data_IF_711286269170
#
_entry.id   IF_711286269170
#
_cell.length_a   1.000
_cell.length_b   1.000
_cell.length_c   1.000
_cell.angle_alpha   90.00
_cell.angle_beta   90.00
_cell.angle_gamma   90.00
#
_symmetry.space_group_name_H-M   'P 1'
#
loop_
_entity.id
_entity.type
_entity.pdbx_description
1 polymer ?
#
# COMPACT_ATOMS: atom_id res chain seq x y z
N UNK A 1 6.36 3.19 -7.80
CA UNK A 1 4.86 3.80 -8.75
C UNK A 1 3.88 3.61 -7.83
N UNK A 2 3.11 5.03 -7.53
CA UNK A 2 1.90 4.85 -6.97
C UNK A 2 1.16 5.75 -8.45
N UNK A 3 0.21 4.62 -8.53
CA UNK A 3 -1.04 5.50 -9.42
C UNK A 3 -2.35 5.19 -8.83
N UNK A 4 -2.89 6.25 -9.18
CA UNK A 4 -4.41 6.75 -8.50
C UNK A 4 -5.63 6.80 -9.95
N UNK A 5 -6.33 6.11 -9.56
CA UNK A 5 -7.63 6.10 -10.68
C UNK A 5 -8.81 7.05 -9.83
N UNK A 6 -9.50 8.17 -10.49
CA UNK A 6 -10.44 8.60 -10.28
C UNK A 6 -11.54 8.25 -10.66
N UNK A 7 -12.28 7.80 -9.79
CA UNK A 7 -13.55 6.78 -10.40
C UNK A 7 -14.75 7.79 -11.22
N UNK A 8 -14.68 8.86 -10.90
CA UNK A 8 -15.59 9.88 -11.45
C UNK A 8 -15.56 10.66 -13.08
N UNK A 9 -14.07 10.18 -13.22
CA UNK A 9 -13.79 11.06 -14.54
C UNK A 9 -14.27 9.65 -15.82
N UNK A 10 -15.68 10.41 -16.29
CA UNK A 10 -16.19 10.19 -17.11
C UNK A 10 -15.58 10.33 -19.07
N UNK A 11 -14.12 11.29 -19.07
CA UNK A 11 -13.55 11.79 -20.43
C UNK A 11 -12.40 10.88 -20.40
N UNK A 12 -12.06 9.75 -21.00
CA UNK A 12 -10.71 9.43 -22.04
C UNK A 12 -10.21 8.63 -21.17
N UNK A 13 -10.54 8.29 -20.08
CA UNK A 13 -9.69 7.23 -19.33
C UNK A 13 -10.10 5.92 -19.48
N UNK A 14 -9.34 4.94 -20.12
CA UNK A 14 -9.73 3.72 -20.31
C UNK A 14 -8.93 2.84 -19.16
N UNK A 15 -10.28 2.02 -18.64
CA UNK A 15 -10.03 1.32 -17.03
C UNK A 15 -8.57 0.50 -18.01
N UNK A 16 -7.48 0.50 -16.75
CA UNK A 16 -6.59 -0.08 -17.10
C UNK A 16 -6.63 -1.70 -17.04
N UNK A 17 -6.03 -2.53 -18.07
CA UNK A 17 -6.68 -3.85 -18.76
C UNK A 17 -6.13 -4.97 -17.18
N UNK A 18 -6.70 -5.65 -16.75
CA UNK A 18 -6.33 -6.43 -15.73
C UNK A 18 -5.11 -6.82 -15.40
N UNK A 19 -4.81 -7.02 -16.62
CA UNK A 19 -2.93 -7.75 -17.13
C UNK A 19 -2.12 -6.53 -16.44
N UNK A 20 -2.69 -5.49 -16.28
CA UNK A 20 -1.83 -4.15 -15.98
C UNK A 20 -1.44 -3.77 -14.74
N UNK A 21 -3.12 -3.97 -14.13
CA UNK A 21 -3.48 -4.10 -12.58
C UNK A 21 -2.82 -5.27 -11.83
N UNK A 22 -3.13 -6.14 -12.19
CA UNK A 22 -1.45 -7.27 -11.79
C UNK A 22 -0.48 -7.04 -11.58
N UNK A 23 -0.12 -6.05 -11.88
CA UNK A 23 1.51 -5.60 -11.55
C UNK A 23 1.28 -4.47 -10.60
N UNK A 24 0.77 -3.94 -9.71
CA UNK A 24 0.30 -3.20 -8.69
C UNK A 24 0.10 -4.82 -7.73
N UNK A 25 1.15 -4.17 -6.44
CA UNK A 25 1.06 -4.97 -5.20
C UNK A 25 -0.15 -4.61 -4.23
N UNK A 26 -0.65 -3.68 -4.29
CA UNK A 26 -1.85 -3.73 -3.45
C UNK A 26 -2.86 -2.35 -4.42
N UNK A 27 -4.10 -2.81 -4.40
CA UNK A 27 -5.11 -2.04 -4.18
C UNK A 27 -6.03 -1.57 -2.68
N UNK A 28 -5.38 0.23 -2.91
CA UNK A 28 -6.17 0.49 -1.77
C UNK A 28 -6.87 1.72 -2.09
N UNK A 29 -8.72 1.36 -1.26
CA UNK A 29 -9.40 2.27 -1.63
C UNK A 29 -9.28 3.29 -0.83
N UNK A 30 -9.23 4.96 -1.11
CA UNK A 30 -9.24 5.65 -0.04
C UNK A 30 -10.54 6.70 -0.25
N UNK A 31 -11.08 6.41 1.25
CA UNK A 31 -12.49 7.16 1.13
C UNK A 31 -12.06 8.44 1.61
N UNK A 32 -13.41 9.42 1.46
CA UNK A 32 -13.13 10.93 2.28
C UNK A 32 -13.12 10.85 3.30
N UNK A 33 -12.44 11.63 4.35
CA UNK A 33 -11.96 11.83 5.33
C UNK A 33 -13.27 12.27 6.23
N UNK A 34 -13.16 11.98 7.54
CA UNK A 34 -14.35 11.98 8.30
C UNK A 34 -14.60 13.55 8.94
N UNK A 35 -15.57 14.38 9.23
CA UNK A 35 -15.70 15.42 9.54
C UNK A 35 -14.84 16.34 10.50
N UNK A 36 -13.93 15.84 11.79
CA UNK A 36 -13.24 15.76 12.21
C UNK A 36 -11.80 15.96 11.64
N UNK A 37 -11.54 15.00 10.61
CA UNK A 37 -10.13 15.16 9.90
C UNK A 37 -10.08 16.11 9.31
N UNK A 38 -11.64 16.38 8.04
CA UNK A 38 -11.69 17.57 7.11
C UNK A 38 -11.69 19.10 8.10
N UNK A 39 -11.81 19.11 9.67
CA UNK A 39 -11.63 20.47 10.08
C UNK A 39 -9.99 20.32 10.60
N UNK A 40 -9.29 19.15 11.37
CA UNK A 40 -8.00 19.39 10.98
C UNK A 40 -7.30 19.63 10.11
N UNK A 41 -7.70 19.23 8.45
CA UNK A 41 -7.38 19.20 7.09
C UNK A 41 -6.90 21.21 6.69
N UNK A 42 -8.11 21.47 7.77
CA UNK A 42 -8.65 23.07 6.88
C UNK A 42 -7.33 23.92 8.02
N UNK A 43 -7.46 23.39 9.39
CA UNK A 43 -6.57 23.79 10.47
C UNK A 43 -5.17 24.08 10.28
N UNK A 44 -4.62 22.80 9.49
CA UNK A 44 -3.54 22.89 9.23
C UNK A 44 -2.84 23.57 8.22
N UNK A 45 -3.77 23.47 7.16
CA UNK A 45 -3.73 24.80 5.89
C UNK A 45 -4.12 26.14 6.18
N UNK A 46 -4.69 26.70 6.68
CA UNK A 46 -4.74 27.74 7.31
C UNK A 46 -3.41 28.23 8.60
N UNK A 47 -3.22 27.27 9.20
CA UNK A 47 -1.70 27.13 10.04
C UNK A 47 -0.69 27.43 8.61
N UNK A 48 -0.23 27.11 7.54
CA UNK A 48 0.99 26.88 6.37
C UNK A 48 0.84 27.78 6.03
N UNK A 49 -0.68 28.51 5.51
CA UNK A 49 -0.87 29.78 5.23
C UNK A 49 0.10 31.06 5.62
N UNK A 50 -0.93 30.74 7.15
CA UNK A 50 -0.70 32.23 7.95
C UNK A 50 1.46 32.12 7.82
N UNK A 51 1.92 30.86 8.49
CA UNK A 51 3.15 30.51 8.64
C UNK A 51 3.45 31.09 7.44
N UNK A 52 3.59 30.65 6.18
CA UNK A 52 4.29 31.47 4.68
C UNK A 52 4.00 33.19 4.39
N UNK A 53 2.81 33.50 4.73
CA UNK A 53 3.04 35.45 4.79
C UNK A 53 3.42 35.66 5.90
N UNK A 54 3.70 35.21 7.06
CA UNK A 54 4.93 35.60 8.19
C UNK A 54 6.34 35.62 7.67
N UNK A 55 7.16 35.02 6.59
CA UNK A 55 8.28 34.64 6.26
C UNK A 55 8.51 33.77 7.49
N UNK A 56 7.74 32.82 8.41
CA UNK A 56 8.33 32.34 9.77
C UNK A 56 8.15 30.81 9.61
N UNK A 57 7.68 30.47 8.01
CA UNK A 57 7.91 28.84 8.04
C UNK A 57 9.10 28.10 9.01
N UNK A 58 10.59 28.68 9.25
CA UNK A 58 11.58 27.92 9.69
C UNK A 58 11.23 28.49 11.50
N UNK A 59 9.89 29.01 12.01
CA UNK A 59 9.81 29.56 13.03
C UNK A 59 9.14 28.77 14.21
N UNK A 60 7.93 27.97 13.63
CA UNK A 60 7.54 26.67 14.51
C UNK A 60 7.77 25.83 14.33
N UNK A 61 8.63 24.95 13.25
CA UNK A 61 8.85 24.01 12.64
C UNK A 61 10.13 23.39 13.73
N UNK A 62 10.46 24.38 14.49
CA UNK A 62 11.71 24.40 15.67
C UNK A 62 11.56 24.13 16.95
N UNK A 63 10.44 23.54 17.14
CA UNK A 63 10.17 22.69 18.44
C UNK A 63 9.96 21.45 18.09
N UNK A 64 9.59 20.88 17.32
CA UNK A 64 9.82 19.01 16.89
C UNK A 64 11.00 19.21 16.62
N UNK A 65 11.40 17.81 17.61
CA UNK A 65 13.03 17.53 17.06
C UNK A 65 13.29 17.09 15.72
N UNK A 66 14.02 17.05 14.77
CA UNK A 66 14.29 16.62 13.49
C UNK A 66 14.01 14.98 13.34
N UNK A 67 13.08 14.57 12.28
CA UNK A 67 13.15 13.21 12.14
C UNK A 67 13.72 13.08 11.77
N UNK A 68 14.23 11.34 12.33
CA UNK A 68 16.17 10.97 11.84
C UNK A 68 15.93 11.10 10.52
N UNK A 69 17.03 11.68 10.25
CA UNK A 69 17.40 11.61 8.17
C UNK A 69 17.33 10.48 8.15
N UNK A 70 16.30 9.43 7.37
CA UNK A 70 16.48 8.09 6.59
C UNK A 70 17.34 8.69 5.40
N UNK A 71 18.83 8.44 5.51
CA UNK A 71 19.31 8.24 3.94
C UNK A 71 19.29 7.33 2.72
N UNK A 72 19.43 7.52 2.16
CA UNK A 72 19.48 6.52 0.64
C UNK A 72 19.98 5.64 0.93
N UNK A 73 20.97 4.83 1.56
CA UNK A 73 21.39 3.59 1.86
C UNK A 73 20.62 3.36 2.80
N UNK A 74 20.16 4.02 4.28
CA UNK A 74 19.68 3.38 4.92
C UNK A 74 18.13 2.46 4.55
N UNK A 75 17.65 3.24 3.06
CA UNK A 75 16.78 2.70 2.70
C UNK A 75 17.51 1.38 1.90
N UNK A 76 18.52 1.16 1.51
CA UNK A 76 18.90 0.23 0.21
C UNK A 76 19.25 -1.21 1.34
N UNK A 77 19.91 -0.59 2.27
CA UNK A 77 20.33 -1.69 3.63
C UNK A 77 18.76 -2.21 4.42
N UNK A 78 17.63 -1.62 4.53
CA UNK A 78 16.72 -1.81 5.05
C UNK A 78 15.72 -3.06 4.30
N UNK A 79 16.00 -2.50 2.57
CA UNK A 79 15.61 -3.57 1.69
C UNK A 79 16.48 -4.75 1.56
N UNK A 80 17.75 -4.79 1.67
CA UNK A 80 18.63 -6.31 1.97
C UNK A 80 17.84 -6.87 3.11
N UNK A 81 18.24 -6.16 4.05
CA UNK A 81 17.50 -7.00 5.45
C UNK A 81 15.99 -7.60 5.44
N UNK A 82 15.45 -6.82 4.97
CA UNK A 82 13.83 -7.34 4.31
C UNK A 82 14.27 -8.42 3.84
N UNK A 83 14.75 -8.62 2.30
CA UNK A 83 15.01 -9.73 1.88
C UNK A 83 15.22 -11.14 2.41
N UNK A 84 16.63 -11.07 3.46
CA UNK A 84 17.07 -11.78 4.39
C UNK A 84 16.42 -12.33 4.99
N UNK A 85 15.02 -12.00 5.27
CA UNK A 85 13.95 -12.17 6.83
C UNK A 85 13.53 -14.10 6.45
N UNK A 86 13.65 -14.96 7.04
CA UNK A 86 13.38 -16.07 6.74
C UNK A 86 11.93 -16.46 6.61
N UNK A 87 11.96 -17.33 5.74
CA UNK A 87 10.00 -17.51 5.62
C UNK A 87 9.93 -19.24 6.32
N UNK A 88 9.50 -19.86 6.95
CA UNK A 88 9.45 -21.13 7.02
C UNK A 88 8.22 -21.30 6.33
N UNK A 89 8.82 -22.60 5.81
CA UNK A 89 8.00 -23.50 4.20
C UNK A 89 6.65 -23.90 4.40
N UNK A 90 6.01 -23.56 5.67
CA UNK A 90 5.09 -24.41 5.62
C UNK A 90 4.25 -22.93 5.61
N UNK A 91 4.81 -22.07 5.78
CA UNK A 91 4.01 -20.60 5.51
C UNK A 91 3.97 -20.18 3.92
N UNK A 92 5.33 -20.35 3.44
CA UNK A 92 5.30 -20.35 1.91
C UNK A 92 4.44 -21.57 1.07
N UNK A 93 4.11 -22.87 1.87
CA UNK A 93 3.24 -23.75 1.35
C UNK A 93 1.65 -22.85 1.23
N UNK A 94 1.62 -22.42 2.59
CA UNK A 94 0.18 -21.74 2.85
C UNK A 94 -0.07 -20.58 1.96
N UNK A 95 1.25 -19.63 1.45
CA UNK A 95 0.53 -18.75 0.52
C UNK A 95 0.67 -19.10 -0.96
N UNK A 96 1.36 -20.24 -0.96
CA UNK A 96 1.04 -20.89 -2.54
C UNK A 96 -0.74 -21.63 -2.68
N UNK A 97 -1.05 -22.06 -1.90
CA UNK A 97 -2.56 -22.38 -1.29
C UNK A 97 -3.43 -21.62 -1.24
N UNK A 98 -3.12 -20.26 -0.62
CA UNK A 98 -4.07 -18.89 -0.54
C UNK A 98 -4.24 -18.67 -2.21
N UNK A 99 -2.91 -18.66 -3.10
CA UNK A 99 -3.12 -18.35 -4.23
C UNK A 99 -3.95 -19.37 -5.11
N UNK A 100 -3.63 -20.70 -5.04
CA UNK A 100 -4.36 -21.60 -5.66
C UNK A 100 -5.72 -21.78 -5.47
N UNK A 101 -6.32 -21.54 -4.45
CA UNK A 101 -7.27 -21.31 -3.86
C UNK A 101 -8.28 -20.66 -4.74
N UNK A 102 -7.82 -19.12 -5.11
CA UNK A 102 -8.90 -18.55 -6.01
C UNK A 102 -8.60 -18.77 -7.44
N UNK A 103 -8.12 -19.63 -7.92
CA UNK A 103 -7.60 -20.70 -8.69
C UNK A 103 -8.52 -21.76 -9.43
N UNK A 104 -9.04 -22.61 -8.09
CA UNK A 104 -9.64 -23.71 -7.90
C UNK A 104 -10.31 -23.64 -7.25
N UNK A 105 -10.83 -22.44 -6.73
CA UNK A 105 -12.17 -22.14 -5.75
C UNK A 105 -13.10 -23.34 -5.75
N UNK A 106 -13.66 -24.31 -6.92
CA UNK A 106 -14.82 -25.22 -6.61
C UNK A 106 -14.32 -26.00 -5.47
N UNK A 107 -13.34 -26.41 -5.07
CA UNK A 107 -12.67 -27.57 -4.29
C UNK A 107 -12.43 -27.33 -2.91
N UNK A 108 -13.10 -25.58 -2.50
CA UNK A 108 -13.42 -24.90 -1.16
C UNK A 108 -15.15 -24.76 -1.29
N UNK A 109 -15.37 -24.04 -1.52
CA UNK A 109 -16.95 -23.17 -2.11
C UNK A 109 -17.46 -23.41 -3.32
N UNK A 110 -18.93 -24.19 -3.24
CA UNK A 110 -19.27 -23.56 -4.58
C UNK A 110 -19.84 -22.24 -4.87
N UNK A 111 -20.41 -21.41 -3.85
CA UNK A 111 -20.59 -19.47 -4.00
C UNK A 111 -19.13 -19.22 -4.75
N UNK A 112 -17.92 -19.94 -3.68
CA UNK A 112 -16.87 -19.19 -4.71
C UNK A 112 -16.28 -18.94 -6.18
N UNK A 113 -17.54 -20.46 -6.54
CA UNK A 113 -16.93 -20.93 -7.65
C UNK A 113 -17.52 -20.67 -8.69
N UNK A 114 -18.99 -19.38 -8.13
CA UNK A 114 -19.94 -18.86 -8.63
C UNK A 114 -19.41 -17.53 -8.98
N UNK A 115 -18.72 -16.68 -7.88
CA UNK A 115 -18.29 -15.69 -7.75
C UNK A 115 -16.92 -15.19 -8.85
N UNK A 116 -15.82 -16.27 -8.61
CA UNK A 116 -14.61 -15.89 -8.82
C UNK A 116 -13.91 -16.33 -10.23
N UNK A 117 -14.54 -15.50 -11.35
CA UNK A 117 -14.27 -15.40 -13.27
C UNK A 117 -12.67 -16.03 -13.26
N UNK A 118 -12.02 -15.34 -12.30
CA UNK A 118 -10.06 -15.37 -12.83
C UNK A 118 -9.62 -15.76 -11.68
N UNK A 119 -8.27 -16.68 -11.51
CA UNK A 119 -7.82 -16.58 -10.17
C UNK A 119 -6.66 -15.71 -10.23
N UNK A 120 -5.56 -15.14 -9.00
CA UNK A 120 -4.78 -14.36 -8.68
C UNK A 120 -3.83 -14.89 -9.12
N UNK A 121 -2.87 -14.19 -10.19
CA UNK A 121 -1.56 -14.33 -10.96
C UNK A 121 -0.33 -15.21 -9.74
N UNK A 122 0.81 -15.65 -10.65
CA UNK A 122 1.86 -15.96 -9.51
C UNK A 122 2.68 -14.90 -9.11
N UNK A 123 2.09 -13.54 -9.77
CA UNK A 123 2.82 -12.23 -8.68
C UNK A 123 1.85 -12.12 -7.47
N UNK A 124 0.61 -12.25 -6.94
CA UNK A 124 0.00 -12.42 -6.15
C UNK A 124 0.93 -13.42 -4.83
N UNK A 125 1.55 -14.57 -5.02
CA UNK A 125 2.35 -15.59 -4.22
C UNK A 125 3.63 -14.79 -4.21
N UNK A 126 4.11 -13.36 -4.94
CA UNK A 126 5.55 -13.69 -4.74
C UNK A 126 5.10 -12.28 -3.69
N UNK A 127 3.97 -11.12 -4.27
CA UNK A 127 3.77 -9.91 -3.31
C UNK A 127 2.94 -10.11 -2.10
N UNK A 128 2.46 -11.20 -1.05
CA UNK A 128 2.16 -11.68 -0.13
C UNK A 128 3.38 -11.87 0.22
N UNK A 129 4.34 -12.83 0.07
CA UNK A 129 5.75 -13.15 0.41
C UNK A 129 6.67 -11.94 0.51
N UNK A 130 6.89 -11.12 -0.16
CA UNK A 130 7.00 -10.13 0.23
C UNK A 130 6.56 -9.20 0.89
N UNK A 131 5.58 -8.71 0.99
CA UNK A 131 4.97 -7.99 2.08
C UNK A 131 4.74 -8.36 3.38
N UNK A 132 5.03 -9.84 3.27
CA UNK A 132 4.39 -10.59 5.20
C UNK A 132 5.94 -10.51 5.49
N UNK A 133 7.37 -9.96 4.74
CA UNK A 133 9.15 -10.12 5.02
C UNK A 133 8.85 -8.69 5.76
N UNK A 134 8.35 -7.10 4.97
CA UNK A 134 8.19 -6.47 4.86
C UNK A 134 7.43 -5.69 6.38
N UNK A 135 6.19 -6.48 6.66
CA UNK A 135 5.66 -6.29 7.63
C UNK A 135 6.57 -7.06 8.53
N UNK A 136 6.68 -8.39 8.86
CA UNK A 136 7.78 -8.57 10.18
C UNK A 136 8.61 -7.65 10.20
N UNK A 137 9.92 -6.83 9.39
CA UNK A 137 10.74 -5.99 9.47
C UNK A 137 10.56 -4.96 10.36
N UNK A 138 9.03 -4.19 10.31
CA UNK A 138 8.29 -3.56 10.97
C UNK A 138 8.15 -3.30 12.10
N UNK A 139 7.73 -4.32 12.65
CA UNK A 139 6.65 -4.84 13.77
C UNK A 139 8.20 -5.58 14.55
N UNK A 140 9.57 -5.96 14.36
CA UNK A 140 10.67 -6.41 15.15
C UNK A 140 10.58 -7.46 15.18
#
# INVERSE_FOLDING_TARGET
VLATQNPIEQEGTYSLPEAQLDRFLMHVVVAYPTHDEELKILTLDEQRAHDKALGTQNAKASNKPPLPQIGQNDIFEARRAIHDIYIDEKLKDYIVSLVSATRAPEKYSEELAQWLQFGASPRATLGIAHASRALAYLEG
#
